data_IF_633937035527
#
_entry.id   IF_633937035527
#
_cell.length_a   1.000
_cell.length_b   1.000
_cell.length_c   1.000
_cell.angle_alpha   90.00
_cell.angle_beta   90.00
_cell.angle_gamma   90.00
#
_symmetry.space_group_name_H-M   'P 1'
#
loop_
_entity.id
_entity.type
_entity.pdbx_description
1 polymer ?
#
# COMPACT_ATOMS: atom_id res chain seq x y z
N UNK A 1 31.00 -14.84 6.49
CA UNK A 1 29.81 -15.67 7.42
C UNK A 1 29.11 -14.64 8.08
N UNK A 2 28.33 -14.14 7.60
CA UNK A 2 26.85 -12.84 8.66
C UNK A 2 25.90 -13.25 7.81
N UNK A 3 25.26 -14.59 8.31
CA UNK A 3 23.91 -14.19 7.49
C UNK A 3 22.84 -14.68 9.17
N UNK A 4 21.78 -14.57 9.02
CA UNK A 4 20.98 -15.43 10.70
C UNK A 4 20.76 -14.77 11.77
N UNK A 5 19.91 -14.53 11.76
CA UNK A 5 18.62 -14.15 12.35
C UNK A 5 17.73 -12.91 12.08
N UNK A 6 16.51 -12.89 11.06
CA UNK A 6 15.61 -11.66 11.04
C UNK A 6 14.09 -12.13 11.28
N UNK A 7 13.91 -13.36 11.52
CA UNK A 7 12.87 -13.95 11.07
C UNK A 7 11.85 -14.35 12.24
N UNK A 8 12.19 -14.01 13.61
CA UNK A 8 11.23 -14.74 14.52
C UNK A 8 10.20 -13.57 14.77
N UNK A 9 10.33 -12.48 14.21
CA UNK A 9 8.97 -11.50 13.90
C UNK A 9 7.81 -11.43 13.15
N UNK A 10 8.35 -11.98 12.20
CA UNK A 10 7.10 -12.01 10.78
C UNK A 10 5.90 -13.39 11.44
N UNK A 11 6.33 -14.91 11.79
CA UNK A 11 5.99 -15.80 12.21
C UNK A 11 4.70 -15.39 13.27
N UNK A 12 5.23 -14.60 14.42
CA UNK A 12 4.33 -14.57 15.50
C UNK A 12 2.97 -13.68 15.11
N UNK A 13 2.73 -12.60 14.24
CA UNK A 13 2.24 -11.95 13.31
C UNK A 13 0.98 -12.37 12.94
N UNK A 14 1.23 -13.97 11.60
CA UNK A 14 0.61 -14.85 11.17
C UNK A 14 -0.34 -15.11 11.97
N UNK A 15 -0.03 -15.73 13.41
CA UNK A 15 -0.38 -16.95 14.23
C UNK A 15 -1.66 -16.37 14.76
N UNK A 16 -1.71 -14.85 15.45
CA UNK A 16 -2.68 -14.03 15.71
C UNK A 16 -4.08 -13.53 14.18
N UNK A 17 -3.65 -13.02 13.79
CA UNK A 17 -4.42 -13.00 12.32
C UNK A 17 -5.89 -13.84 12.02
N UNK A 18 -6.75 -13.45 11.75
CA UNK A 18 -7.61 -13.95 11.23
C UNK A 18 -7.71 -14.32 9.70
N UNK A 19 -6.75 -13.79 8.99
CA UNK A 19 -6.79 -13.47 7.58
C UNK A 19 -5.67 -14.74 7.66
N UNK A 20 -5.76 -15.20 6.47
CA UNK A 20 -4.52 -16.28 5.72
C UNK A 20 -3.59 -15.55 4.90
N UNK A 21 -2.43 -15.90 4.79
CA UNK A 21 -1.66 -15.44 4.01
C UNK A 21 -1.75 -15.57 2.39
N UNK A 22 -2.75 -16.31 2.18
CA UNK A 22 -3.07 -16.49 0.33
C UNK A 22 -3.95 -15.42 0.76
N UNK A 23 -4.71 -14.89 1.51
CA UNK A 23 -5.58 -13.79 1.61
C UNK A 23 -4.79 -12.15 1.22
N UNK A 24 -4.07 -12.24 2.01
CA UNK A 24 -3.04 -11.01 2.60
C UNK A 24 -2.25 -11.22 0.89
N UNK A 25 -1.84 -12.41 0.49
CA UNK A 25 -1.02 -12.33 -1.34
C UNK A 25 -1.91 -11.82 -1.93
N UNK A 26 -3.05 -12.44 -2.44
CA UNK A 26 -4.11 -12.12 -3.48
C UNK A 26 -4.18 -10.54 -2.80
N UNK A 27 -4.92 -9.59 -1.77
CA UNK A 27 -4.98 -8.28 -1.73
C UNK A 27 -4.01 -7.72 -2.07
N UNK A 28 -2.75 -7.57 -1.84
CA UNK A 28 -1.53 -6.99 -2.23
C UNK A 28 -0.99 -6.81 -4.07
N UNK A 29 -1.86 -8.39 -4.69
CA UNK A 29 -1.67 -8.28 -6.18
C UNK A 29 -2.94 -7.03 -6.59
N UNK A 30 -3.97 -6.66 -5.89
CA UNK A 30 -5.09 -6.31 -6.39
C UNK A 30 -5.12 -5.11 -6.55
N UNK A 31 -5.28 -4.27 -8.11
CA UNK A 31 -5.35 -2.95 -8.40
C UNK A 31 -5.42 -1.88 -7.10
N UNK A 32 -5.50 -0.36 -7.86
CA UNK A 32 -6.40 0.27 -6.79
C UNK A 32 -7.68 0.29 -6.94
N UNK A 33 -8.11 0.24 -8.17
CA UNK A 33 -9.92 0.37 -7.68
C UNK A 33 -10.36 -0.92 -7.07
N UNK A 34 -10.09 -2.23 -7.38
CA UNK A 34 -10.90 -3.64 -6.86
C UNK A 34 -10.52 -3.25 -5.47
N UNK A 35 -8.70 -2.76 -4.61
CA UNK A 35 -9.08 -2.73 -3.34
C UNK A 35 -9.84 -2.01 -3.07
N UNK A 36 -10.07 -0.88 -3.43
CA UNK A 36 -10.98 0.33 -3.20
C UNK A 36 -12.95 -0.19 -3.10
N UNK A 37 -12.64 -0.69 -4.14
CA UNK A 37 -14.25 -1.36 -3.64
C UNK A 37 -14.57 -2.41 -2.70
N UNK A 38 -13.57 -3.57 -2.84
CA UNK A 38 -13.61 -4.49 -1.67
C UNK A 38 -13.24 -3.89 -0.15
N UNK A 39 -12.89 -2.99 -0.08
CA UNK A 39 -12.54 -2.21 1.38
C UNK A 39 -14.32 -1.52 1.42
N UNK A 40 -14.51 -0.58 0.40
CA UNK A 40 -16.30 -0.12 0.80
C UNK A 40 -17.15 -1.05 0.89
N UNK A 41 -17.36 -2.41 0.82
CA UNK A 41 -18.06 -4.17 0.62
C UNK A 41 -17.35 -3.72 1.96
N UNK A 42 -16.15 -4.19 2.95
CA UNK A 42 -15.71 -4.56 3.94
C UNK A 42 -16.52 -3.86 4.74
N UNK A 43 -16.33 -2.17 4.93
CA UNK A 43 -16.99 -1.14 5.63
C UNK A 43 -18.31 -1.17 5.58
N UNK A 44 -19.61 -1.36 5.21
CA UNK A 44 -20.42 -1.86 4.66
C UNK A 44 -21.47 -2.90 5.39
N UNK A 45 -20.40 -4.35 5.26
CA UNK A 45 -20.26 -5.42 6.28
C UNK A 45 -20.44 -5.24 7.53
N UNK A 46 -19.67 -4.45 7.88
CA UNK A 46 -19.53 -4.04 9.29
C UNK A 46 -20.74 -3.37 9.91
N UNK A 47 -20.78 -2.03 9.10
CA UNK A 47 -22.14 -1.01 9.45
C UNK A 47 -23.05 -1.42 9.35
N UNK A 48 -23.72 -2.59 8.88
CA UNK A 48 -24.75 -3.85 8.24
C UNK A 48 -25.15 -4.62 10.13
N UNK A 49 -24.03 -4.36 10.31
CA UNK A 49 -24.18 -5.65 11.83
C UNK A 49 -24.57 -6.86 11.55
N UNK A 50 -24.60 -7.87 12.80
CA UNK A 50 -25.39 -9.19 12.33
C UNK A 50 -24.30 -10.19 12.37
N UNK A 51 -22.94 -9.71 12.18
CA UNK A 51 -22.01 -10.57 11.90
C UNK A 51 -21.45 -11.24 13.51
N UNK A 52 -20.77 -12.15 13.71
CA UNK A 52 -19.96 -12.81 14.80
C UNK A 52 -18.87 -12.02 15.40
N UNK A 53 -18.28 -12.02 16.34
CA UNK A 53 -17.54 -11.29 17.01
C UNK A 53 -16.21 -11.73 15.70
N UNK A 54 -16.01 -13.19 15.65
CA UNK A 54 -15.15 -13.66 14.98
C UNK A 54 -14.80 -13.35 13.51
N UNK A 55 -16.35 -12.87 13.25
CA UNK A 55 -16.80 -12.39 11.45
C UNK A 55 -16.38 -11.13 11.54
N UNK A 56 -16.92 -10.37 12.47
CA UNK A 56 -16.37 -8.78 12.68
C UNK A 56 -14.93 -8.29 12.77
N UNK A 57 -14.34 -9.35 13.47
CA UNK A 57 -12.74 -9.95 13.54
C UNK A 57 -11.94 -9.50 12.25
N UNK A 58 -12.68 -10.94 11.08
CA UNK A 58 -11.35 -10.91 9.90
C UNK A 58 -12.18 -10.07 9.06
N UNK A 59 -13.58 -9.73 9.14
CA UNK A 59 -14.19 -8.13 8.17
C UNK A 59 -13.02 -7.08 8.27
N UNK A 60 -12.97 -6.60 9.85
CA UNK A 60 -12.14 -5.66 10.23
C UNK A 60 -10.46 -6.05 9.66
N UNK A 61 -9.85 -6.46 9.78
CA UNK A 61 -8.67 -7.10 9.11
C UNK A 61 -8.62 -7.30 7.67
N UNK A 62 -9.26 -7.50 6.75
CA UNK A 62 -9.90 -7.33 5.69
C UNK A 62 -9.60 -6.25 5.13
N UNK A 63 -10.63 -5.12 5.89
CA UNK A 63 -10.50 -3.86 5.51
C UNK A 63 -9.52 -3.22 5.98
N UNK A 64 -8.59 -2.83 7.22
CA UNK A 64 -7.38 -2.65 6.94
C UNK A 64 -6.25 -2.99 5.93
N UNK A 65 -6.37 -4.41 5.67
CA UNK A 65 -5.11 -4.87 4.66
C UNK A 65 -5.32 -4.43 3.16
N UNK A 66 -6.73 -3.85 2.84
CA UNK A 66 -6.59 -3.61 1.68
C UNK A 66 -7.06 -1.96 1.77
N UNK A 67 -7.06 -0.93 2.90
CA UNK A 67 -6.87 0.39 2.90
C UNK A 67 -5.24 0.29 3.08
N UNK A 68 -4.48 -0.50 3.54
CA UNK A 68 -3.01 -0.21 3.59
C UNK A 68 -2.82 -0.66 1.89
N UNK A 69 -3.44 -1.61 0.85
CA UNK A 69 -2.99 -1.83 -0.24
C UNK A 69 -3.25 -0.42 -1.11
N UNK A 70 -4.64 0.15 -1.02
CA UNK A 70 -4.75 1.12 -1.77
C UNK A 70 -4.25 2.26 -1.25
N UNK A 71 -3.47 2.81 0.02
CA UNK A 71 -2.84 4.21 0.08
C UNK A 71 -1.30 3.79 -0.54
N UNK A 72 -0.80 2.34 -0.53
CA UNK A 72 0.46 2.37 -1.27
C UNK A 72 0.33 2.33 -2.37
N UNK A 73 -0.83 2.00 -3.08
CA UNK A 73 -0.57 2.48 -4.83
C UNK A 73 -0.30 4.03 -4.68
N UNK A 74 -1.48 4.65 -4.29
CA UNK A 74 -1.30 6.26 -4.06
C UNK A 74 -0.04 6.66 -4.05
N UNK A 75 0.59 6.55 -3.07
CA UNK A 75 1.75 6.77 -2.38
C UNK A 75 2.72 6.46 -3.52
N UNK A 76 2.63 5.46 -4.12
CA UNK A 76 3.44 5.12 -5.00
C UNK A 76 3.61 5.82 -6.72
N UNK A 77 1.97 6.33 -6.63
CA UNK A 77 2.01 7.18 -7.75
C UNK A 77 2.34 8.80 -7.58
N UNK A 78 2.71 9.14 -6.43
CA UNK A 78 2.87 9.94 -5.69
C UNK A 78 4.57 10.41 -5.83
N UNK A 79 4.73 9.31 -5.64
CA UNK A 79 6.11 9.54 -5.89
C UNK A 79 6.97 9.56 -7.08
N UNK A 80 6.52 8.66 -7.73
CA UNK A 80 6.55 8.67 -9.04
C UNK A 80 6.22 10.63 -10.15
N UNK A 81 5.38 11.11 -9.36
CA UNK A 81 4.67 12.27 -9.67
C UNK A 81 5.98 13.34 -9.44
N UNK A 82 6.55 12.80 -8.20
CA UNK A 82 7.54 13.96 -7.47
C UNK A 82 8.79 13.79 -7.90
N UNK A 83 9.39 12.51 -8.74
CA UNK A 83 10.34 12.21 -9.28
C UNK A 83 10.28 12.87 -10.60
N UNK A 84 9.10 12.92 -11.21
CA UNK A 84 9.17 13.43 -12.75
C UNK A 84 9.38 15.23 -12.62
N UNK A 85 8.61 15.60 -11.59
CA UNK A 85 9.06 16.84 -11.32
C UNK A 85 10.34 17.51 -11.07
N UNK A 86 10.97 16.64 -10.33
CA UNK A 86 12.43 16.78 -10.20
C UNK A 86 13.42 16.74 -10.83
N UNK A 87 13.04 16.45 -11.88
CA UNK A 87 13.89 15.89 -13.34
C UNK A 87 13.94 16.43 -14.27
N UNK A 88 12.56 17.39 -14.29
CA UNK A 88 11.90 18.39 -15.38
C UNK A 88 12.69 19.69 -14.69
N UNK A 89 12.87 19.80 -13.18
CA UNK A 89 13.28 21.10 -12.54
C UNK A 89 15.22 21.63 -12.75
N UNK A 90 15.44 19.71 -12.66
CA UNK A 90 17.23 19.88 -13.01
C UNK A 90 17.27 20.16 -14.49
N UNK A 91 16.75 19.45 -15.51
CA UNK A 91 16.67 19.70 -17.13
C UNK A 91 16.75 21.41 -17.33
N UNK A 92 15.61 21.96 -16.86
CA UNK A 92 15.53 23.19 -16.90
C UNK A 92 16.58 23.95 -16.33
N UNK A 93 17.19 23.88 -15.35
CA UNK A 93 17.93 24.36 -14.58
C UNK A 93 19.17 24.12 -15.74
N UNK A 94 19.64 23.29 -15.81
CA UNK A 94 21.07 23.22 -16.85
C UNK A 94 20.68 23.97 -18.27
N UNK A 95 19.77 23.32 -18.92
CA UNK A 95 19.15 24.67 -20.07
C UNK A 95 18.94 26.00 -19.75
N UNK A 96 18.86 26.81 -18.19
CA UNK A 96 19.27 28.18 -18.37
C UNK A 96 21.30 28.62 -17.93
N UNK A 97 21.73 27.33 -17.51
CA UNK A 97 22.75 28.13 -17.24
C UNK A 97 23.66 27.60 -18.74
N UNK A 98 23.31 27.13 -19.36
CA UNK A 98 24.13 27.14 -20.60
C UNK A 98 23.86 28.19 -21.26
N UNK A 99 22.50 28.47 -21.47
CA UNK A 99 21.97 30.26 -21.91
C UNK A 99 22.87 30.99 -21.60
N UNK A 100 23.09 31.03 -20.40
CA UNK A 100 24.12 32.25 -19.52
C UNK A 100 25.29 32.51 -19.78
N UNK A 101 26.00 31.59 -20.35
CA UNK A 101 27.55 30.90 -20.66
C UNK A 101 27.36 31.77 -22.35
N UNK A 102 26.78 31.16 -23.20
CA UNK A 102 26.86 31.81 -24.56
C UNK A 102 26.55 33.24 -24.51
N UNK A 103 26.40 34.41 -23.66
CA UNK A 103 26.06 35.62 -23.84
C UNK A 103 27.20 36.64 -23.24
#
# INVERSE_FOLDING_TARGET
MSDETKDANGAKVDAISTLSSEERAAINAMPYEEAREKLVQAVKALEAGGLTLDQSMHQWELGEALAKRAQGLLATVRAKLDAAQAEQSATAATAGTQSNLES
#
